data_IF_470205632158
#
_entry.id   IF_470205632158
#
_cell.length_a   1.000
_cell.length_b   1.000
_cell.length_c   1.000
_cell.angle_alpha   90.00
_cell.angle_beta   90.00
_cell.angle_gamma   90.00
#
_symmetry.space_group_name_H-M   'P 1'
#
loop_
_entity.id
_entity.type
_entity.pdbx_description
1 polymer ?
#
# COMPACT_ATOMS: atom_id res chain seq x y z
N UNK A 1 9.42 4.56 39.65
CA UNK A 1 9.38 5.10 38.09
C UNK A 1 7.91 5.13 37.17
N UNK A 2 7.08 5.43 37.40
CA UNK A 2 5.80 5.16 36.71
C UNK A 2 6.18 6.12 35.50
N UNK A 3 6.42 5.58 34.37
CA UNK A 3 6.47 5.97 33.23
C UNK A 3 4.82 7.06 32.68
N UNK A 4 5.11 7.87 32.31
CA UNK A 4 3.45 8.40 31.99
C UNK A 4 3.70 8.31 30.74
N UNK A 5 2.59 6.74 30.93
CA UNK A 5 1.75 6.72 29.92
C UNK A 5 1.40 8.13 28.59
N UNK A 6 0.65 8.71 28.92
CA UNK A 6 0.10 10.25 28.45
C UNK A 6 1.11 10.78 27.98
N UNK A 7 2.19 11.09 28.40
CA UNK A 7 3.29 11.63 28.05
C UNK A 7 4.11 10.66 26.41
N UNK A 8 3.93 9.72 27.03
CA UNK A 8 4.57 8.51 26.04
C UNK A 8 3.42 8.50 24.36
N UNK A 9 2.39 8.55 25.12
CA UNK A 9 1.14 8.73 23.95
C UNK A 9 0.90 9.98 23.16
N UNK A 10 1.41 11.45 23.68
CA UNK A 10 1.61 12.48 23.51
C UNK A 10 2.40 12.52 22.19
N UNK A 11 3.75 11.98 22.90
CA UNK A 11 5.06 12.15 22.62
C UNK A 11 4.96 11.37 20.77
N UNK A 12 4.60 10.14 20.95
CA UNK A 12 4.03 9.21 19.66
C UNK A 12 3.33 9.81 18.79
N UNK A 13 2.25 10.70 19.33
CA UNK A 13 0.84 10.93 18.39
C UNK A 13 0.97 12.14 17.86
N UNK A 14 1.86 13.21 18.70
CA UNK A 14 1.76 14.71 18.59
C UNK A 14 3.50 14.99 18.48
N UNK A 15 4.05 14.74 19.62
CA UNK A 15 5.72 15.48 20.12
C UNK A 15 6.31 15.08 18.56
N UNK A 16 6.59 13.88 18.33
CA UNK A 16 7.45 13.10 17.16
C UNK A 16 6.94 13.52 15.79
N UNK A 17 5.90 14.55 15.62
CA UNK A 17 5.64 14.82 14.19
C UNK A 17 5.60 16.27 14.49
N UNK A 18 6.11 17.12 15.52
CA UNK A 18 6.44 18.60 15.67
C UNK A 18 7.91 18.48 14.69
N UNK A 19 8.00 19.63 13.95
CA UNK A 19 9.09 19.87 13.55
C UNK A 19 10.02 20.98 14.57
N UNK A 20 10.88 20.30 15.19
CA UNK A 20 11.63 21.04 15.94
C UNK A 20 13.26 22.04 14.87
N UNK A 21 12.90 22.74 14.46
CA UNK A 21 13.78 23.69 13.69
C UNK A 21 15.31 23.53 13.95
N UNK A 22 15.31 23.02 15.24
CA UNK A 22 17.34 23.23 15.39
C UNK A 22 17.69 21.81 15.91
N UNK A 23 17.31 20.50 15.35
CA UNK A 23 17.82 19.38 15.81
C UNK A 23 18.85 19.40 14.82
N UNK A 24 20.19 18.45 15.28
CA UNK A 24 21.21 18.13 14.10
C UNK A 24 20.66 17.41 13.27
N UNK A 25 20.94 17.27 12.04
CA UNK A 25 20.51 16.57 11.06
C UNK A 25 20.36 14.79 10.97
N UNK A 26 21.26 14.62 11.73
CA UNK A 26 21.35 12.74 12.24
C UNK A 26 20.01 12.78 12.99
N UNK A 27 19.67 13.02 14.28
CA UNK A 27 18.71 12.96 14.44
C UNK A 27 17.41 12.93 14.05
N UNK A 28 17.18 14.09 12.82
CA UNK A 28 16.13 14.07 12.47
C UNK A 28 15.96 12.77 11.19
N UNK A 29 17.00 12.37 10.85
CA UNK A 29 17.25 10.91 9.94
C UNK A 29 16.27 9.84 10.80
N UNK A 30 16.81 9.71 12.31
CA UNK A 30 16.51 8.25 13.07
C UNK A 30 15.05 8.86 13.89
N UNK A 31 14.49 9.58 14.02
CA UNK A 31 13.18 10.13 13.76
C UNK A 31 12.51 10.23 12.73
N UNK A 32 12.89 10.41 11.78
CA UNK A 32 12.30 10.00 10.73
C UNK A 32 11.81 8.51 10.18
N UNK A 33 13.17 7.27 10.48
CA UNK A 33 12.75 6.13 10.46
C UNK A 33 12.31 5.66 11.66
N UNK A 34 11.58 5.56 12.43
CA UNK A 34 10.97 5.77 13.95
C UNK A 34 9.34 6.08 13.56
N UNK A 35 8.93 7.15 12.91
CA UNK A 35 7.79 7.77 12.41
C UNK A 35 7.59 6.90 11.44
N UNK A 36 8.20 6.65 10.22
CA UNK A 36 7.57 5.51 9.38
C UNK A 36 7.54 3.76 10.31
N UNK A 37 8.26 3.67 10.88
CA UNK A 37 7.46 2.23 11.48
C UNK A 37 6.82 2.25 12.41
N UNK A 38 6.30 3.12 13.17
CA UNK A 38 5.00 3.53 14.18
C UNK A 38 4.17 3.97 13.05
N UNK A 39 3.95 4.70 11.98
CA UNK A 39 2.82 4.84 11.32
C UNK A 39 2.49 3.26 10.09
N UNK A 40 3.65 2.77 9.75
CA UNK A 40 2.99 1.18 9.23
C UNK A 40 2.74 0.43 10.45
N UNK A 41 3.20 0.15 11.60
CA UNK A 41 2.27 -0.74 12.52
C UNK A 41 0.96 -0.21 12.66
N UNK A 42 0.79 1.33 13.04
CA UNK A 42 -0.60 1.76 13.44
C UNK A 42 -1.44 1.24 12.42
N UNK A 43 -1.46 1.81 10.79
CA UNK A 43 -2.31 1.55 10.03
C UNK A 43 -2.37 0.51 9.23
N UNK A 44 -1.49 -0.85 9.45
CA UNK A 44 -1.45 -2.10 9.84
C UNK A 44 -2.98 -2.86 10.21
N UNK A 45 -2.89 -2.10 11.56
CA UNK A 45 -3.98 -2.86 12.33
C UNK A 45 -5.45 -2.00 12.18
N UNK A 46 -5.17 -0.50 11.62
CA UNK A 46 -6.25 0.24 11.01
C UNK A 46 -7.18 -0.43 9.98
N UNK A 47 -6.08 -0.68 9.16
CA UNK A 47 -6.72 -0.89 7.86
C UNK A 47 -6.65 -2.75 7.78
N UNK A 48 -7.25 -3.01 9.02
CA UNK A 48 -7.33 -4.76 9.09
C UNK A 48 -6.87 -5.41 7.98
N UNK A 49 -5.72 -5.64 7.65
CA UNK A 49 -4.56 -6.56 6.80
C UNK A 49 -4.68 -7.71 7.39
N UNK A 50 -4.98 -7.91 8.19
CA UNK A 50 -5.18 -9.61 8.99
C UNK A 50 -6.34 -10.17 7.89
N UNK A 51 -7.42 -9.64 7.65
CA UNK A 51 -8.46 -9.98 6.82
C UNK A 51 -7.67 -10.08 5.45
N UNK A 52 -7.06 -9.48 4.38
CA UNK A 52 -6.34 -9.84 3.04
C UNK A 52 -5.55 -10.53 3.65
N UNK A 53 -5.08 -10.96 4.83
CA UNK A 53 -3.62 -11.79 4.54
C UNK A 53 -4.61 -13.15 4.89
N UNK A 54 -5.06 -13.29 5.32
CA UNK A 54 -6.04 -14.61 5.18
C UNK A 54 -6.53 -15.31 4.26
N UNK A 55 -7.38 -14.00 3.46
CA UNK A 55 -7.86 -14.31 2.10
C UNK A 55 -6.70 -14.38 0.78
N UNK A 56 -5.49 -14.11 0.98
CA UNK A 56 -4.62 -14.26 0.43
C UNK A 56 -3.95 -15.42 0.53
N UNK A 57 -4.01 -16.22 2.18
CA UNK A 57 -3.34 -17.35 2.19
C UNK A 57 -4.18 -18.41 1.77
N UNK A 58 -5.22 -18.26 2.05
CA UNK A 58 -6.73 -19.28 1.18
C UNK A 58 -6.78 -19.12 -0.52
N UNK A 59 -6.28 -17.96 -0.79
CA UNK A 59 -6.29 -17.77 -2.22
C UNK A 59 -5.07 -18.72 -3.12
N UNK A 60 -4.14 -18.39 -2.46
CA UNK A 60 -2.68 -19.14 -2.80
C UNK A 60 -2.38 -20.28 -2.31
N UNK A 61 -3.07 -20.94 -1.34
CA UNK A 61 -2.93 -22.19 -1.38
C UNK A 61 -4.25 -23.56 -2.13
N UNK A 62 -5.58 -22.12 -2.59
CA UNK A 62 -6.06 -23.06 -3.94
C UNK A 62 -5.39 -22.93 -5.00
N UNK A 63 -4.31 -22.16 -5.62
CA UNK A 63 -4.04 -21.65 -6.18
C UNK A 63 -2.42 -22.37 -6.70
N UNK A 64 -2.25 -23.27 -5.08
CA UNK A 64 -0.86 -23.61 -5.80
C UNK A 64 -0.35 -24.76 -6.92
N UNK A 65 -1.39 -25.43 -6.16
CA UNK A 65 -1.92 -26.44 -7.49
C UNK A 65 -2.02 -26.52 -9.04
N UNK A 66 -2.80 -25.91 -9.52
CA UNK A 66 -3.03 -24.91 -11.15
C UNK A 66 -2.18 -24.45 -11.34
N UNK A 67 -1.14 -23.50 -10.44
CA UNK A 67 0.49 -22.59 -10.83
C UNK A 67 1.57 -23.63 -11.15
N UNK A 68 1.38 -24.76 -9.89
CA UNK A 68 2.70 -26.02 -10.38
C UNK A 68 2.24 -26.48 -11.56
N UNK A 69 0.70 -27.17 -11.77
CA UNK A 69 0.18 -27.46 -12.78
C UNK A 69 1.28 -26.58 -14.32
N UNK A 70 0.91 -25.15 -14.36
CA UNK A 70 1.30 -24.68 -15.62
C UNK A 70 2.54 -24.71 -15.38
N UNK A 71 3.53 -24.57 -14.20
CA UNK A 71 4.56 -24.38 -14.25
C UNK A 71 5.48 -25.71 -14.96
N UNK A 72 5.00 -26.93 -14.30
CA UNK A 72 5.66 -28.34 -15.15
C UNK A 72 4.57 -28.45 -16.43
N UNK A 73 3.72 -28.37 -16.99
CA UNK A 73 3.37 -28.39 -18.17
C UNK A 73 4.45 -27.54 -19.32
N UNK A 74 4.35 -26.52 -18.91
CA UNK A 74 5.62 -25.43 -19.33
C UNK A 74 7.00 -26.13 -19.71
N UNK A 75 7.73 -26.17 -18.50
CA UNK A 75 8.80 -27.13 -18.52
C UNK A 75 8.94 -28.66 -19.02
N UNK A 76 7.81 -28.80 -19.16
CA UNK A 76 7.65 -30.59 -19.62
C UNK A 76 7.77 -29.79 -21.53
N UNK A 77 6.90 -28.95 -22.30
CA UNK A 77 7.21 -28.71 -23.14
C UNK A 77 8.56 -28.00 -23.86
N UNK A 78 9.14 -27.78 -22.95
CA UNK A 78 10.38 -27.61 -23.24
C UNK A 78 12.06 -28.68 -22.74
N UNK A 79 11.22 -29.36 -22.46
CA UNK A 79 12.73 -30.28 -22.11
C UNK A 79 12.62 -30.56 -20.62
N UNK A 80 12.65 -29.33 -19.75
CA UNK A 80 13.25 -29.62 -18.60
C UNK A 80 12.67 -30.06 -17.33
N UNK A 81 11.75 -30.52 -17.74
CA UNK A 81 10.75 -31.71 -16.70
C UNK A 81 10.95 -31.94 -15.82
N UNK A 82 11.98 -32.79 -15.85
CA UNK A 82 12.67 -33.38 -15.26
C UNK A 82 14.15 -32.61 -13.66
N UNK A 83 14.68 -32.00 -14.53
CA UNK A 83 15.46 -30.66 -14.08
C UNK A 83 14.12 -29.60 -12.88
N UNK A 84 13.26 -29.80 -13.21
CA UNK A 84 12.50 -28.65 -12.19
C UNK A 84 11.74 -29.60 -10.97
N UNK A 85 11.52 -30.65 -11.36
CA UNK A 85 10.78 -31.68 -10.25
C UNK A 85 11.77 -31.39 -9.45
N UNK A 86 13.46 -31.77 -9.67
CA UNK A 86 14.45 -32.11 -8.48
C UNK A 86 14.59 -31.05 -7.78
N UNK A 87 14.51 -29.74 -8.75
CA UNK A 87 14.49 -28.67 -8.04
C UNK A 87 13.37 -28.18 -6.96
N UNK A 88 12.51 -28.37 -7.51
CA UNK A 88 11.10 -28.72 -6.72
C UNK A 88 11.18 -29.12 -5.24
N UNK A 89 11.87 -30.66 -5.11
CA UNK A 89 12.12 -31.73 -4.00
C UNK A 89 13.36 -30.97 -3.38
N UNK A 90 14.02 -29.83 -4.29
CA UNK A 90 15.17 -29.11 -3.29
C UNK A 90 14.50 -28.16 -2.37
N UNK A 91 13.86 -27.43 -3.24
CA UNK A 91 13.08 -26.22 -2.53
C UNK A 91 11.93 -26.75 -1.25
N UNK A 92 11.52 -27.78 -1.12
CA UNK A 92 10.51 -28.67 -0.18
C UNK A 92 11.35 -29.35 0.49
N UNK A 93 12.66 -29.42 0.66
CA UNK A 93 13.27 -30.51 1.24
C UNK A 93 13.02 -30.51 2.95
N UNK A 94 12.67 -29.61 2.81
CA UNK A 94 11.71 -29.13 4.78
C UNK A 94 11.03 -30.13 5.01
N UNK A 95 9.57 -30.08 3.54
CA UNK A 95 9.04 -30.95 3.30
C UNK A 95 8.99 -32.23 2.78
N UNK A 96 9.11 -33.04 2.63
CA UNK A 96 9.67 -34.02 1.51
C UNK A 96 8.26 -35.09 0.99
N UNK A 97 7.14 -34.78 2.40
CA UNK A 97 6.12 -35.65 2.09
C UNK A 97 4.73 -34.43 1.49
N UNK A 98 5.11 -32.92 1.46
CA UNK A 98 4.26 -32.11 1.00
C UNK A 98 5.06 -31.98 -0.66
N UNK A 99 5.95 -32.11 -0.66
CA UNK A 99 6.48 -32.35 -2.17
C UNK A 99 6.17 -33.52 -2.81
N UNK A 100 6.07 -34.56 -1.94
CA UNK A 100 5.69 -35.79 -2.99
C UNK A 100 4.40 -35.76 -3.64
N UNK A 101 3.34 -35.51 -2.33
CA UNK A 101 1.73 -35.20 -2.35
C UNK A 101 1.56 -33.74 -3.31
N UNK A 102 2.38 -32.93 -3.24
CA UNK A 102 1.48 -31.87 -4.37
C UNK A 102 2.35 -32.44 -5.79
N UNK A 103 3.64 -32.81 -5.82
CA UNK A 103 3.85 -33.38 -7.66
C UNK A 103 3.12 -34.43 -7.72
N UNK A 104 2.24 -35.52 -7.13
CA UNK A 104 1.23 -36.36 -7.59
C UNK A 104 -0.07 -35.93 -8.00
N UNK A 105 -0.25 -34.81 -7.25
CA UNK A 105 -1.74 -34.22 -7.28
C UNK A 105 -1.56 -33.29 -8.61
N UNK A 106 0.02 -32.78 -9.21
CA UNK A 106 0.25 -31.69 -10.00
C UNK A 106 0.56 -32.87 -11.59
N UNK A 107 0.61 -33.62 -11.68
CA UNK A 107 0.57 -35.14 -12.32
C UNK A 107 -0.23 -35.55 -12.86
N UNK A 108 -1.03 -35.94 -11.94
CA UNK A 108 -2.79 -36.37 -11.89
C UNK A 108 -3.59 -35.12 -12.91
N UNK A 109 -3.30 -34.02 -12.30
CA UNK A 109 -3.81 -32.87 -12.62
C UNK A 109 -3.20 -32.99 -14.44
N UNK A 110 -2.32 -32.74 -14.76
CA UNK A 110 -1.85 -32.95 -16.12
C UNK A 110 -2.14 -34.61 -16.78
N UNK A 111 -2.20 -35.46 -16.48
CA UNK A 111 -2.42 -36.74 -16.77
C UNK A 111 -4.19 -36.85 -17.34
N UNK A 112 -5.04 -35.72 -16.46
CA UNK A 112 -6.17 -35.80 -16.60
C UNK A 112 -6.92 -35.01 -17.53
N UNK A 113 -6.02 -33.84 -17.69
CA UNK A 113 -5.75 -32.57 -18.88
C UNK A 113 -5.84 -33.08 -19.77
N UNK A 114 -5.24 -34.76 -20.28
CA UNK A 114 -5.19 -35.20 -21.47
C UNK A 114 -6.47 -35.57 -21.93
N UNK A 115 -7.20 -36.33 -22.05
CA UNK A 115 -8.41 -36.97 -21.78
C UNK A 115 -10.06 -35.98 -22.16
N UNK A 116 -9.69 -35.66 -23.12
CA UNK A 116 -11.21 -34.63 -24.04
C UNK A 116 -11.83 -33.92 -23.20
N UNK A 117 -13.43 -34.17 -23.02
CA UNK A 117 -13.95 -33.26 -22.23
C UNK A 117 -14.20 -32.32 -21.19
N UNK A 118 -12.90 -32.76 -20.35
CA UNK A 118 -12.74 -32.53 -19.46
C UNK A 118 -11.05 -31.65 -19.20
N UNK A 119 -10.71 -31.24 -20.46
CA UNK A 119 -9.76 -30.74 -20.77
C UNK A 119 -10.01 -29.18 -20.80
N UNK A 120 -11.15 -28.80 -21.02
CA UNK A 120 -11.62 -27.14 -21.04
C UNK A 120 -12.01 -26.79 -20.08
N UNK A 121 -12.48 -27.63 -19.16
CA UNK A 121 -13.25 -27.24 -18.07
C UNK A 121 -12.04 -27.51 -16.78
N UNK A 122 -11.56 -28.57 -16.67
CA UNK A 122 -10.14 -27.86 -15.82
C UNK A 122 -9.22 -26.94 -16.14
N UNK A 123 -8.81 -26.79 -17.36
CA UNK A 123 -7.64 -25.91 -17.67
C UNK A 123 -8.61 -24.28 -17.44
N UNK A 124 -9.84 -24.06 -17.50
CA UNK A 124 -11.02 -22.92 -17.33
C UNK A 124 -10.35 -22.72 -15.64
N UNK A 125 -10.94 -23.93 -14.85
CA UNK A 125 -10.52 -23.47 -13.21
C UNK A 125 -9.25 -23.15 -13.12
N UNK A 126 -8.24 -23.65 -13.60
CA UNK A 126 -7.00 -23.63 -13.45
C UNK A 126 -6.41 -22.12 -13.90
N UNK A 127 -6.63 -21.37 -15.03
CA UNK A 127 -6.95 -20.20 -15.23
C UNK A 127 -7.33 -19.41 -14.23
N UNK A 128 -8.81 -19.75 -13.80
CA UNK A 128 -9.82 -18.78 -12.71
C UNK A 128 -8.74 -18.94 -11.61
N UNK A 129 -8.67 -19.80 -11.22
CA UNK A 129 -7.36 -19.90 -9.29
C UNK A 129 -6.39 -19.16 -9.51
N UNK A 130 -5.58 -18.99 -10.92
CA UNK A 130 -4.17 -18.07 -10.79
C UNK A 130 -4.97 -16.82 -11.09
N UNK A 131 -5.88 -16.06 -12.21
CA UNK A 131 -6.78 -15.31 -12.00
C UNK A 131 -7.18 -14.40 -10.13
N UNK A 132 -7.68 -15.31 -10.14
CA UNK A 132 -8.23 -14.72 -9.00
C UNK A 132 -7.31 -14.61 -7.47
N UNK A 133 -5.97 -15.52 -7.95
CA UNK A 133 -5.10 -15.35 -6.94
C UNK A 133 -4.38 -13.91 -7.30
N UNK A 134 -3.99 -13.71 -8.27
CA UNK A 134 -3.25 -12.27 -9.12
C UNK A 134 -4.18 -11.10 -8.34
N UNK A 135 -5.39 -10.85 -8.88
CA UNK A 135 -6.34 -10.20 -8.62
C UNK A 135 -6.32 -10.02 -7.00
N UNK A 136 -6.18 -10.87 -5.88
CA UNK A 136 -6.69 -10.81 -4.82
C UNK A 136 -5.35 -10.03 -3.98
N UNK A 137 -3.94 -10.36 -5.09
CA UNK A 137 -2.75 -9.85 -4.61
C UNK A 137 -2.68 -8.18 -5.04
N UNK A 138 -3.44 -8.11 -6.01
CA UNK A 138 -3.68 -6.45 -6.54
C UNK A 138 -4.28 -5.29 -5.52
N UNK A 139 -6.02 -6.52 -5.45
CA UNK A 139 -6.52 -5.21 -4.47
C UNK A 139 -6.08 -5.30 -2.83
N UNK A 140 -5.28 -6.29 -2.44
CA UNK A 140 -4.18 -6.39 -1.36
C UNK A 140 -3.12 -4.78 -1.13
N UNK A 141 -2.54 -5.11 -2.27
CA UNK A 141 -1.53 -3.82 -2.84
C UNK A 141 -2.67 -2.29 -2.78
N UNK A 142 -3.83 -2.62 -3.58
CA UNK A 142 -4.38 -1.31 -4.15
C UNK A 142 -4.88 -0.46 -2.60
N UNK A 143 -5.20 -1.54 -1.82
CA UNK A 143 -5.87 -0.91 -0.27
C UNK A 143 -4.87 -0.18 0.12
N UNK A 144 -3.36 -1.06 0.33
CA UNK A 144 -2.32 -0.12 0.83
C UNK A 144 -1.87 1.44 0.32
N UNK A 145 -1.94 1.15 -1.40
CA UNK A 145 -2.05 2.40 -1.92
C UNK A 145 -2.50 3.39 -1.86
N UNK A 146 -4.07 3.24 -1.01
CA UNK A 146 -5.07 4.02 -1.76
C UNK A 146 -5.50 3.60 -2.64
N UNK A 147 -5.10 3.38 -3.59
CA UNK A 147 -6.26 3.51 -5.69
C UNK A 147 -7.80 3.18 -5.11
N UNK A 148 -8.21 4.84 -5.83
CA UNK A 148 -9.81 4.70 -6.15
C UNK A 148 -10.47 3.55 -7.38
N UNK A 149 -9.23 4.00 -8.22
CA UNK A 149 -9.73 3.54 -10.02
C UNK A 149 -8.93 2.37 -10.13
N UNK A 150 -10.29 1.09 -10.27
CA UNK A 150 -9.61 -0.36 -10.57
C UNK A 150 -8.83 0.08 -11.92
N UNK A 151 -8.09 -0.95 -12.45
CA UNK A 151 -7.26 -1.09 -13.68
C UNK A 151 -8.61 -1.56 -14.85
N UNK A 152 -8.54 -1.14 -15.86
CA UNK A 152 -9.67 -1.30 -17.17
C UNK A 152 -9.05 -2.98 -17.41
N UNK A 153 -10.61 -3.74 -17.50
CA UNK A 153 -10.49 -5.20 -17.39
C UNK A 153 -9.15 -5.82 -18.52
N UNK A 154 -9.66 -5.04 -19.44
CA UNK A 154 -8.88 -5.00 -20.76
C UNK A 154 -7.07 -5.22 -20.22
N UNK A 155 -6.67 -4.17 -19.55
CA UNK A 155 -5.39 -4.52 -19.59
C UNK A 155 -5.35 -5.21 -17.87
N UNK A 156 -6.26 -5.81 -17.28
CA UNK A 156 -5.91 -6.38 -16.37
C UNK A 156 -5.18 -7.97 -16.92
N UNK A 157 -6.07 -8.61 -18.04
CA UNK A 157 -6.30 -9.42 -18.68
C UNK A 157 -4.57 -10.15 -19.36
N UNK A 158 -4.00 -8.52 -20.16
CA UNK A 158 -2.96 -8.28 -20.79
C UNK A 158 -1.83 -9.00 -20.05
N UNK A 159 -1.85 -8.19 -18.36
CA UNK A 159 -0.64 -8.07 -17.55
C UNK A 159 -0.89 -9.47 -17.02
N UNK A 160 -1.82 -10.00 -16.79
CA UNK A 160 -1.99 -10.69 -15.70
C UNK A 160 -1.99 -12.12 -16.80
N UNK A 161 -1.76 -12.14 -17.86
CA UNK A 161 -1.37 -13.58 -18.78
C UNK A 161 0.04 -12.83 -18.79
N UNK A 162 0.46 -12.25 -18.93
CA UNK A 162 1.83 -11.58 -19.25
C UNK A 162 3.04 -12.39 -17.62
N UNK A 163 1.89 -12.03 -17.16
CA UNK A 163 2.82 -12.20 -15.44
C UNK A 163 2.71 -14.00 -15.65
N UNK A 164 1.75 -14.30 -15.83
CA UNK A 164 1.10 -16.13 -15.75
C UNK A 164 2.63 -16.72 -16.42
N UNK A 165 3.34 -16.41 -17.71
CA UNK A 165 3.81 -16.93 -18.77
C UNK A 165 5.51 -16.36 -17.97
N UNK A 166 5.02 -15.07 -18.02
CA UNK A 166 7.27 -14.65 -17.33
C UNK A 166 7.32 -14.97 -15.78
N UNK A 167 6.43 -14.91 -14.94
CA UNK A 167 6.78 -16.11 -13.55
C UNK A 167 7.81 -17.45 -13.99
N UNK A 168 7.11 -18.78 -14.06
CA UNK A 168 7.65 -19.83 -14.79
C UNK A 168 9.11 -19.73 -15.47
N UNK A 169 8.97 -18.73 -16.55
CA UNK A 169 10.38 -18.54 -17.24
C UNK A 169 11.63 -17.83 -16.49
N UNK A 170 11.26 -17.01 -15.88
CA UNK A 170 12.03 -16.28 -14.81
C UNK A 170 12.41 -17.06 -13.44
N UNK A 171 11.33 -18.78 -13.24
CA UNK A 171 12.01 -19.21 -12.03
C UNK A 171 12.98 -20.16 -13.00
N UNK A 172 12.93 -20.83 -14.08
CA UNK A 172 13.39 -21.83 -14.93
C UNK A 172 14.90 -21.07 -15.24
N UNK A 173 14.92 -19.86 -15.99
CA UNK A 173 16.02 -18.82 -16.30
C UNK A 173 17.03 -19.05 -14.73
N UNK A 174 16.43 -18.22 -13.84
CA UNK A 174 16.80 -18.10 -12.52
C UNK A 174 17.73 -19.10 -11.67
N UNK A 175 16.81 -20.40 -11.93
CA UNK A 175 17.66 -22.05 -11.10
C UNK A 175 18.67 -22.23 -12.20
N UNK A 176 18.83 -22.04 -13.70
CA UNK A 176 19.68 -22.66 -14.43
C UNK A 176 21.02 -21.40 -14.35
N UNK A 177 20.91 -20.30 -14.08
CA UNK A 177 21.41 -19.23 -13.72
C UNK A 177 22.41 -19.42 -11.85
N UNK A 178 21.57 -20.04 -11.35
CA UNK A 178 22.11 -20.84 -10.13
C UNK A 178 22.95 -21.44 -10.16
N UNK A 179 23.14 -22.89 -10.78
CA UNK A 179 23.73 -23.91 -11.20
C UNK A 179 25.02 -23.25 -11.90
N UNK A 180 24.91 -22.49 -13.19
CA UNK A 180 25.80 -21.99 -13.76
C UNK A 180 26.65 -21.10 -12.69
N UNK A 181 26.50 -20.66 -11.73
CA UNK A 181 27.38 -19.93 -11.20
C UNK A 181 28.02 -20.66 -9.71
N UNK A 182 27.40 -21.96 -9.41
CA UNK A 182 27.35 -23.10 -8.30
C UNK A 182 28.96 -23.93 -9.16
N UNK A 183 28.53 -24.16 -10.27
CA UNK A 183 29.26 -24.64 -11.10
C UNK A 183 30.81 -23.66 -10.96
N UNK A 184 30.78 -22.33 -11.62
CA UNK A 184 31.63 -21.54 -11.97
C UNK A 184 32.37 -21.40 -10.55
N UNK A 185 31.59 -21.23 -9.08
CA UNK A 185 32.96 -21.56 -7.81
C UNK A 185 33.23 -23.13 -7.43
N UNK A 186 32.92 -23.96 -7.79
CA UNK A 186 33.65 -25.23 -7.94
C UNK A 186 35.07 -25.11 -8.16
N UNK A 187 34.69 -24.40 -9.90
CA UNK A 187 36.08 -24.35 -9.96
C UNK A 187 37.07 -23.62 -9.60
N UNK A 188 36.24 -22.63 -8.96
CA UNK A 188 37.39 -21.28 -7.97
C UNK A 188 38.21 -22.30 -6.80
N UNK A 189 37.93 -22.77 -6.37
CA UNK A 189 37.85 -23.48 -5.13
C UNK A 189 39.51 -24.34 -5.06
N UNK A 190 40.42 -24.08 -6.58
CA UNK A 190 42.01 -24.27 -6.26
C UNK A 190 42.48 -23.02 -5.54
N UNK A 191 42.05 -21.61 -5.39
CA UNK A 191 42.29 -20.72 -4.47
C UNK A 191 41.13 -20.54 -3.12
N UNK A 192 42.28 -21.44 -1.99
CA UNK A 192 41.38 -21.62 -1.18
C UNK A 192 40.70 -20.40 0.00
N UNK A 193 41.48 -19.05 -0.38
CA UNK A 193 40.59 -18.17 0.54
C UNK A 193 39.45 -17.25 -0.34
N UNK A 194 39.52 -17.28 -1.94
CA UNK A 194 38.33 -17.02 -2.41
C UNK A 194 37.15 -18.04 -2.59
N UNK A 195 37.73 -19.42 -2.82
CA UNK A 195 36.44 -20.15 -2.53
C UNK A 195 35.46 -20.17 -1.24
N UNK A 196 35.98 -20.09 0.31
CA UNK A 196 35.47 -19.82 1.13
C UNK A 196 34.57 -18.64 1.14
N UNK A 197 34.91 -17.57 0.77
CA UNK A 197 34.29 -16.16 0.36
C UNK A 197 33.34 -16.41 -0.79
N UNK A 198 33.63 -16.59 -1.55
CA UNK A 198 32.42 -17.33 -2.86
C UNK A 198 31.48 -18.19 -2.67
N UNK A 199 31.31 -19.38 -1.76
CA UNK A 199 31.03 -20.40 -1.14
C UNK A 199 30.03 -19.84 -0.20
N UNK A 200 30.05 -18.93 0.76
CA UNK A 200 29.44 -17.86 1.59
C UNK A 200 28.47 -17.42 0.80
N UNK A 201 29.22 -16.72 0.42
CA UNK A 201 28.28 -15.77 -0.89
C UNK A 201 26.98 -16.22 -1.40
N UNK A 202 27.63 -17.14 -2.67
CA UNK A 202 26.61 -18.06 -3.09
C UNK A 202 25.56 -18.68 -2.30
N UNK A 203 25.58 -19.46 -0.70
CA UNK A 203 24.69 -19.96 0.05
C UNK A 203 23.64 -19.10 0.77
N UNK A 204 24.36 -17.72 0.79
CA UNK A 204 23.78 -16.68 1.81
C UNK A 204 22.85 -15.29 0.98
N UNK A 205 24.08 -14.83 0.42
CA UNK A 205 24.02 -13.01 -0.24
C UNK A 205 23.31 -13.68 -1.43
N UNK A 206 23.20 -14.46 -2.26
CA UNK A 206 22.71 -14.20 -3.65
C UNK A 206 21.12 -14.90 -3.52
N UNK A 207 20.91 -16.06 -2.50
CA UNK A 207 19.27 -16.21 -2.18
C UNK A 207 18.71 -14.70 -1.76
N UNK A 208 19.32 -14.26 -1.06
CA UNK A 208 19.09 -13.24 -0.08
C UNK A 208 18.76 -11.98 -1.42
N UNK A 209 19.82 -11.72 -2.11
CA UNK A 209 19.67 -10.85 -3.59
C UNK A 209 18.38 -11.14 -4.27
N UNK A 210 18.20 -12.00 -4.56
CA UNK A 210 17.41 -12.69 -5.23
C UNK A 210 15.94 -12.45 -4.83
N UNK A 211 15.89 -13.11 -3.43
CA UNK A 211 14.16 -12.76 -3.13
C UNK A 211 14.43 -10.82 -2.85
N UNK A 212 14.99 -10.56 -2.49
CA UNK A 212 15.17 -8.92 -2.15
C UNK A 212 14.77 -8.48 -4.02
N UNK A 213 15.13 -8.99 -4.73
CA UNK A 213 14.82 -8.19 -6.15
C UNK A 213 13.54 -8.89 -6.35
N UNK A 214 13.23 -10.01 -6.37
CA UNK A 214 11.59 -10.17 -6.47
C UNK A 214 10.23 -9.40 -5.53
N UNK A 215 11.12 -8.83 -4.44
CA UNK A 215 9.97 -7.79 -3.74
C UNK A 215 10.11 -7.16 -4.01
N UNK A 216 10.87 -5.80 -4.82
CA UNK A 216 11.23 -4.84 -4.99
C UNK A 216 10.41 -5.36 -6.14
N UNK A 217 10.55 -6.23 -7.45
CA UNK A 217 9.35 -6.36 -8.50
C UNK A 217 7.95 -5.97 -8.04
N UNK A 218 7.80 -7.29 -7.23
CA UNK A 218 6.00 -6.94 -6.44
C UNK A 218 5.54 -6.06 -6.00
N UNK A 219 6.77 -4.98 -5.38
CA UNK A 219 6.12 -4.04 -4.85
C UNK A 219 6.25 -2.95 -5.93
N UNK A 220 6.54 -2.86 -6.58
CA UNK A 220 6.67 -1.60 -7.86
C UNK A 220 5.30 -1.82 -8.84
N UNK A 221 5.20 -3.05 -9.20
CA UNK A 221 4.66 -3.51 -10.43
C UNK A 221 3.26 -4.02 -9.71
N UNK A 222 2.98 -4.90 -8.97
CA UNK A 222 1.66 -5.28 -8.50
C UNK A 222 0.14 -3.60 -8.21
N UNK A 223 1.00 -2.58 -7.72
CA UNK A 223 -0.22 -1.94 -7.22
C UNK A 223 -0.56 -0.93 -8.33
N UNK A 224 -1.63 -0.46 -8.52
CA UNK A 224 -1.91 0.22 -9.45
C UNK A 224 -1.49 2.01 -9.42
N UNK A 225 -1.02 2.06 -9.04
CA UNK A 225 0.45 3.34 -8.34
C UNK A 225 1.22 3.55 -8.88
N UNK A 226 2.01 4.82 -8.73
CA UNK A 226 3.67 5.39 -9.12
C UNK A 226 4.08 5.05 -7.92
N UNK A 227 4.71 3.63 -8.14
CA UNK A 227 5.68 3.49 -7.40
C UNK A 227 7.19 3.65 -7.42
N UNK A 228 8.10 4.58 -6.49
CA UNK A 228 9.52 4.98 -6.38
C UNK A 228 10.31 3.68 -6.26
N UNK A 229 11.55 3.26 -7.59
CA UNK A 229 11.98 1.56 -7.03
C UNK A 229 13.29 2.11 -5.76
N UNK A 230 13.86 3.44 -6.14
CA UNK A 230 14.36 3.85 -4.62
C UNK A 230 13.86 3.72 -3.05
N UNK A 231 12.77 4.21 -3.27
CA UNK A 231 11.70 4.01 -1.97
C UNK A 231 11.42 2.46 -1.54
N UNK A 232 11.48 1.57 -2.26
CA UNK A 232 10.96 -0.24 -2.40
C UNK A 232 12.63 -0.74 -2.06
N UNK A 233 13.53 -0.10 -2.24
CA UNK A 233 14.41 -0.99 -1.83
C UNK A 233 14.77 -1.48 -0.20
N UNK A 234 14.76 0.05 0.56
CA UNK A 234 14.73 -0.78 2.07
C UNK A 234 13.99 -2.12 2.88
N UNK A 235 12.08 -1.31 1.99
CA UNK A 235 11.86 -2.20 2.40
C UNK A 235 12.00 -4.03 2.06
N UNK A 236 11.81 -3.88 0.78
CA UNK A 236 12.07 -5.29 0.27
C UNK A 236 13.06 -6.05 0.76
N UNK A 237 14.55 -5.23 0.95
CA UNK A 237 15.79 -5.95 1.86
C UNK A 237 15.24 -6.51 3.38
N UNK A 238 14.19 -6.14 4.53
CA UNK A 238 13.86 -5.97 5.51
C UNK A 238 12.78 -6.97 5.30
N UNK A 239 12.04 -7.02 4.08
CA UNK A 239 11.07 -8.22 4.09
C UNK A 239 11.77 -9.25 3.61
N UNK A 240 12.59 -9.42 2.57
CA UNK A 240 13.64 -10.74 2.46
C UNK A 240 14.68 -11.10 3.74
N UNK A 241 14.82 -10.52 4.68
CA UNK A 241 15.69 -10.74 5.63
C UNK A 241 14.21 -11.73 6.79
N UNK A 242 13.33 -10.80 6.71
CA UNK A 242 12.20 -11.36 7.79
C UNK A 242 12.02 -13.15 7.11
N UNK A 243 11.53 -12.95 5.84
CA UNK A 243 11.61 -14.02 5.18
C UNK A 243 12.54 -15.34 5.40
N UNK A 244 13.69 -14.86 5.29
CA UNK A 244 14.65 -15.83 5.31
C UNK A 244 14.70 -16.56 6.80
N UNK A 245 14.55 -15.33 7.82
CA UNK A 245 14.49 -15.72 9.09
C UNK A 245 12.69 -16.81 9.74
N UNK A 246 11.78 -16.57 8.98
CA UNK A 246 10.84 -16.96 9.30
C UNK A 246 11.00 -19.00 8.35
N UNK A 247 11.54 -18.77 7.28
CA UNK A 247 12.01 -20.11 7.09
C UNK A 247 12.75 -20.81 7.81
N UNK A 248 13.88 -20.09 8.68
CA UNK A 248 14.14 -20.99 9.23
C UNK A 248 13.80 -21.30 10.34
N UNK A 249 13.13 -20.46 11.34
CA UNK A 249 12.02 -20.99 12.10
C UNK A 249 11.28 -21.91 12.11
N UNK A 250 10.49 -21.82 11.03
CA UNK A 250 9.81 -22.83 10.17
C UNK A 250 10.43 -24.27 10.16
N UNK A 251 11.50 -24.68 9.95
CA UNK A 251 12.30 -25.63 9.93
C UNK A 251 12.60 -25.73 10.99
N UNK A 252 13.05 -25.38 11.93
CA UNK A 252 13.50 -25.87 13.46
C UNK A 252 12.46 -26.44 14.02
N UNK A 253 11.00 -25.32 13.95
CA UNK A 253 9.68 -25.63 14.44
C UNK A 253 9.17 -26.75 13.87
N UNK A 254 9.53 -27.20 13.04
CA UNK A 254 9.04 -28.16 12.26
C UNK A 254 9.82 -30.20 13.00
N UNK A 255 11.04 -29.49 12.87
CA UNK A 255 11.60 -30.46 13.54
C UNK A 255 11.33 -30.51 15.26
N UNK A 256 11.20 -30.16 15.97
CA UNK A 256 10.37 -29.88 17.31
C UNK A 256 9.08 -30.43 17.28
N UNK A 257 8.28 -30.37 16.02
CA UNK A 257 7.16 -30.70 16.32
C UNK A 257 6.80 -31.86 15.93
N UNK A 258 8.20 -32.46 15.08
CA UNK A 258 8.07 -34.00 14.89
C UNK A 258 8.01 -35.10 16.16
N UNK A 259 8.48 -34.32 16.88
CA UNK A 259 8.33 -35.13 18.20
C UNK A 259 6.85 -35.37 18.76
N UNK A 260 5.99 -34.42 18.23
CA UNK A 260 4.32 -34.45 18.51
C UNK A 260 3.73 -35.54 17.84
N UNK A 261 4.26 -35.77 16.02
CA UNK A 261 3.95 -36.55 15.11
C UNK A 261 3.16 -37.62 15.48
N UNK A 262 3.66 -38.40 17.30
CA UNK A 262 3.36 -39.76 17.59
C UNK A 262 1.50 -39.37 17.49
N UNK A 263 0.94 -38.54 17.78
CA UNK A 263 -1.02 -38.58 17.98
C UNK A 263 -1.33 -37.52 16.43
N UNK A 264 -0.39 -36.86 15.55
CA UNK A 264 -1.42 -36.13 14.45
C UNK A 264 -0.72 -36.72 13.35
N UNK A 265 0.59 -37.35 13.45
CA UNK A 265 0.67 -38.22 12.08
C UNK A 265 0.90 -37.42 10.86
N UNK A 266 1.09 -37.26 9.57
CA UNK A 266 1.24 -36.72 8.77
C UNK A 266 0.54 -35.50 8.41
N UNK A 267 -0.78 -35.51 9.21
CA UNK A 267 -1.39 -34.47 8.99
C UNK A 267 -1.27 -33.03 9.87
N UNK A 268 -0.45 -33.18 10.60
CA UNK A 268 0.36 -31.83 11.41
C UNK A 268 0.73 -30.86 10.48
N UNK A 269 1.61 -31.39 9.06
CA UNK A 269 2.21 -31.10 7.93
C UNK A 269 1.02 -29.87 7.42
N UNK A 270 -0.20 -30.18 6.90
CA UNK A 270 -1.00 -29.21 6.02
C UNK A 270 -0.94 -28.13 7.55
N UNK A 271 -1.68 -28.21 8.38
CA UNK A 271 -2.09 -26.68 8.96
C UNK A 271 -0.36 -25.93 9.25
N UNK A 272 0.72 -26.45 9.56
CA UNK A 272 1.67 -25.59 9.72
C UNK A 272 2.39 -25.44 8.12
N UNK A 273 2.54 -26.12 7.34
CA UNK A 273 2.20 -25.15 5.80
C UNK A 273 1.57 -23.97 5.82
N UNK A 274 0.24 -24.40 6.05
CA UNK A 274 -0.86 -22.98 6.25
C UNK A 274 -0.58 -22.11 7.25
N UNK A 275 -0.16 -22.42 8.26
CA UNK A 275 0.59 -20.92 8.88
C UNK A 275 1.61 -20.24 7.99
N UNK A 276 2.63 -21.01 7.67
CA UNK A 276 3.83 -20.54 7.01
C UNK A 276 3.62 -19.85 6.00
N UNK A 277 2.69 -20.06 5.12
CA UNK A 277 2.24 -19.14 4.20
C UNK A 277 1.57 -17.96 4.68
N UNK A 278 0.33 -17.97 5.31
CA UNK A 278 0.18 -16.65 6.30
C UNK A 278 0.87 -15.76 6.99
N UNK A 279 1.90 -16.24 7.55
CA UNK A 279 3.31 -15.72 8.33
C UNK A 279 4.11 -15.43 7.01
N UNK A 280 4.14 -15.43 5.67
CA UNK A 280 4.41 -15.12 4.85
C UNK A 280 4.24 -14.05 4.14
N UNK A 281 2.70 -13.54 3.67
CA UNK A 281 1.79 -12.58 3.59
C UNK A 281 1.69 -11.47 4.32
N UNK A 282 1.94 -11.72 6.29
CA UNK A 282 2.33 -11.26 7.27
C UNK A 282 3.21 -9.92 7.12
N UNK A 283 4.34 -10.73 6.31
CA UNK A 283 5.57 -10.58 6.25
C UNK A 283 5.84 -9.15 4.90
N UNK A 284 5.19 -9.84 4.15
CA UNK A 284 4.75 -9.20 2.83
C UNK A 284 3.93 -7.67 2.81
N UNK A 285 2.67 -7.70 3.60
CA UNK A 285 2.01 -6.81 3.76
C UNK A 285 2.78 -5.81 4.26
N UNK A 286 2.99 -6.27 5.59
CA UNK A 286 3.58 -5.66 6.77
C UNK A 286 4.40 -4.41 5.74
N UNK A 287 5.44 -5.41 5.09
CA UNK A 287 6.70 -4.45 4.29
C UNK A 287 6.29 -3.95 3.54
N UNK A 288 5.28 -3.97 2.70
CA UNK A 288 4.55 -2.60 1.24
C UNK A 288 3.89 -1.96 1.89
N UNK A 289 2.87 -1.86 3.59
CA UNK A 289 2.58 -0.69 3.93
C UNK A 289 3.82 0.36 4.50
N UNK A 290 5.26 -0.25 4.85
CA UNK A 290 6.56 0.34 4.87
C UNK A 290 6.85 0.72 4.24
N UNK A 291 6.67 0.28 2.80
CA UNK A 291 6.94 0.76 1.22
C UNK A 291 6.26 2.26 1.52
N UNK A 292 4.97 1.80 1.34
CA UNK A 292 4.15 3.12 1.09
C UNK A 292 4.57 3.89 2.15
N UNK A 293 4.24 4.12 3.16
CA UNK A 293 5.49 5.15 4.19
C UNK A 293 6.51 5.55 3.48
N UNK A 294 7.20 5.01 3.47
CA UNK A 294 8.66 5.20 3.17
C UNK A 294 8.87 6.24 1.77
N UNK A 295 7.33 6.09 0.85
CA UNK A 295 7.49 7.40 -0.23
C UNK A 295 6.54 8.25 0.24
N UNK A 296 5.57 8.35 1.29
CA UNK A 296 4.33 9.31 1.36
C UNK A 296 4.57 9.62 2.72
N UNK A 297 5.78 9.31 3.47
CA UNK A 297 5.78 10.42 4.97
C UNK A 297 5.59 11.63 5.38
N UNK A 298 5.51 12.45 3.82
CA UNK A 298 5.74 13.93 4.22
C UNK A 298 3.95 14.24 4.33
N UNK A 299 2.75 13.47 4.12
CA UNK A 299 1.72 13.29 3.65
C UNK A 299 0.97 12.75 5.34
N UNK A 300 1.66 12.27 5.84
CA UNK A 300 1.76 11.82 7.36
C UNK A 300 2.44 12.95 8.50
N UNK A 301 2.96 13.79 8.20
CA UNK A 301 3.67 14.87 9.49
C UNK A 301 2.28 15.28 10.18
N UNK A 302 1.28 15.01 10.47
CA UNK A 302 0.75 15.52 11.20
C UNK A 302 -1.13 14.31 11.04
N UNK A 303 -0.56 13.90 12.21
CA UNK A 303 -1.55 12.35 12.14
C UNK A 303 -3.39 13.06 12.89
N UNK A 304 -3.38 14.66 12.90
CA UNK A 304 -5.04 15.15 13.09
C UNK A 304 -5.52 14.95 12.10
N UNK A 305 -6.61 14.19 12.70
CA UNK A 305 -8.04 13.99 11.79
C UNK A 305 -8.62 14.99 11.59
N UNK A 306 -9.10 15.60 10.51
CA UNK A 306 -9.80 16.50 9.90
C UNK A 306 -11.28 16.60 10.86
N UNK A 307 -11.50 15.40 11.52
CA UNK A 307 -12.98 15.05 12.69
C UNK A 307 -11.89 15.28 13.70
N UNK A 308 -11.21 15.44 13.97
CA UNK A 308 -11.09 16.19 15.60
C UNK A 308 -10.70 17.77 15.33
N UNK A 309 -10.70 18.90 13.91
CA UNK A 309 -10.88 19.57 14.14
C UNK A 309 -12.68 20.91 14.27
N UNK A 310 -12.26 21.22 15.18
CA UNK A 310 -13.39 21.63 15.41
C UNK A 310 -13.99 22.77 14.32
N UNK A 311 -15.69 22.74 13.95
CA UNK A 311 -15.78 23.60 12.67
C UNK A 311 -15.42 24.96 12.50
N UNK A 312 -15.37 25.36 13.70
CA UNK A 312 -14.49 27.24 13.59
C UNK A 312 -13.49 26.94 13.43
N UNK A 313 -12.42 26.40 13.22
CA UNK A 313 -11.12 26.14 12.94
C UNK A 313 -10.85 25.93 11.70
N UNK A 314 -12.09 24.91 10.71
CA UNK A 314 -12.00 24.49 9.75
C UNK A 314 -12.60 25.19 8.73
N UNK A 315 -13.38 26.62 9.06
CA UNK A 315 -14.02 27.26 8.43
C UNK A 315 -12.46 28.35 8.34
N UNK A 316 -11.85 28.88 9.35
CA UNK A 316 -10.72 29.68 9.18
C UNK A 316 -9.55 29.01 8.24
N UNK A 317 -9.02 27.81 8.39
CA UNK A 317 -8.51 27.25 7.39
C UNK A 317 -8.66 27.12 6.23
N UNK A 318 -10.09 26.59 6.39
CA UNK A 318 -10.79 27.29 4.49
C UNK A 318 -10.31 28.41 3.91
N UNK A 319 -10.54 29.54 4.74
CA UNK A 319 -10.39 30.86 4.38
C UNK A 319 -8.75 31.40 4.44
N UNK A 320 -8.09 30.61 4.97
CA UNK A 320 -6.44 31.01 5.18
C UNK A 320 -6.04 30.67 3.69
N UNK A 321 -6.60 29.28 3.12
CA UNK A 321 -6.17 28.16 2.12
C UNK A 321 -6.63 29.50 0.82
N UNK A 322 -7.68 29.52 1.03
CA UNK A 322 -8.26 29.84 0.05
C UNK A 322 -8.30 31.59 -0.38
N UNK A 323 -7.98 32.46 0.62
CA UNK A 323 -7.27 33.59 0.24
C UNK A 323 -6.01 33.58 -0.26
N UNK A 324 -5.30 32.42 0.24
CA UNK A 324 -3.75 32.20 -0.15
C UNK A 324 -3.86 32.22 -1.81
N UNK A 325 -4.52 31.32 -2.26
CA UNK A 325 -4.64 30.83 -3.98
C UNK A 325 -5.22 32.02 -4.41
N UNK A 326 -6.29 32.78 -3.86
CA UNK A 326 -7.10 33.80 -4.48
C UNK A 326 -5.70 35.16 -4.92
N UNK A 327 -5.09 35.30 -3.62
CA UNK A 327 -3.97 36.11 -3.90
C UNK A 327 -2.67 36.38 -4.75
N UNK A 328 -2.73 35.05 -5.12
CA UNK A 328 -1.36 34.24 -5.74
C UNK A 328 -1.69 34.76 -7.32
N UNK A 329 -3.34 34.17 -7.02
CA UNK A 329 -3.99 34.36 -8.52
C UNK A 329 -4.37 35.92 -8.85
N UNK A 330 -4.76 37.11 -7.92
CA UNK A 330 -4.49 38.12 -8.39
C UNK A 330 -3.31 39.03 -8.42
N UNK A 331 -1.96 38.58 -8.15
CA UNK A 331 -0.85 39.13 -8.47
C UNK A 331 -0.42 38.19 -9.53
N UNK A 332 -0.36 37.86 -10.32
CA UNK A 332 -0.44 36.75 -12.03
C UNK A 332 0.94 35.99 -11.37
N UNK A 333 0.76 35.48 -10.38
CA UNK A 333 1.67 34.38 -10.30
C UNK A 333 1.18 32.80 -10.74
N UNK A 334 2.14 32.11 -10.59
CA UNK A 334 1.85 30.26 -11.21
C UNK A 334 1.02 29.76 -9.67
N UNK A 335 0.26 29.37 -10.57
CA UNK A 335 -0.47 28.13 -9.50
C UNK A 335 0.30 27.31 -8.84
N UNK A 336 0.18 27.00 -7.24
CA UNK A 336 0.81 25.84 -6.93
C UNK A 336 0.42 24.50 -6.64
N UNK A 337 1.11 23.66 -6.45
CA UNK A 337 0.57 22.05 -6.13
C UNK A 337 0.10 22.98 -4.36
N UNK A 338 -0.40 21.36 -3.57
CA UNK A 338 -0.78 21.64 -2.22
C UNK A 338 0.64 21.62 -1.41
N UNK A 339 1.80 20.83 -1.87
CA UNK A 339 2.94 21.05 -1.06
C UNK A 339 3.40 22.33 -0.92
N UNK A 340 3.46 23.10 -2.18
CA UNK A 340 4.15 24.50 -1.93
C UNK A 340 3.13 25.22 -1.06
N UNK A 341 1.66 25.29 -0.88
CA UNK A 341 0.80 25.94 -0.24
C UNK A 341 1.09 25.42 0.77
N UNK A 342 1.21 24.21 1.50
CA UNK A 342 1.66 23.80 2.76
C UNK A 342 2.84 24.11 2.81
N UNK A 343 3.86 24.84 2.20
CA UNK A 343 5.12 25.21 2.72
C UNK A 343 4.92 26.83 3.20
N UNK A 344 4.08 27.54 2.15
CA UNK A 344 4.28 28.54 2.97
C UNK A 344 3.13 28.97 4.22
N UNK A 345 2.05 28.49 3.83
CA UNK A 345 0.92 28.07 5.05
C UNK A 345 1.34 27.15 6.54
N UNK A 346 2.15 26.71 6.39
CA UNK A 346 2.65 25.71 7.51
C UNK A 346 1.25 24.65 7.80
N UNK A 347 0.07 24.48 6.89
CA UNK A 347 -1.08 23.61 7.34
C UNK A 347 -0.47 22.16 7.09
N UNK A 348 -0.55 21.10 7.91
CA UNK A 348 -0.27 19.69 7.73
C UNK A 348 -0.60 19.76 6.36
N UNK A 349 -0.30 18.74 5.16
CA UNK A 349 -0.63 18.13 3.97
C UNK A 349 -1.75 17.65 4.07
N UNK A 350 -2.41 16.82 5.26
CA UNK A 350 -3.83 15.73 5.45
C UNK A 350 -4.95 16.92 5.22
N UNK A 351 -4.52 18.10 6.11
CA UNK A 351 -5.48 18.97 6.64
C UNK A 351 -6.08 19.98 5.35
N UNK A 352 -4.62 19.82 4.68
CA UNK A 352 -4.36 20.49 3.24
C UNK A 352 -5.30 20.10 2.25
N UNK A 353 -5.05 18.64 1.72
CA UNK A 353 -5.67 18.14 1.08
C UNK A 353 -7.52 18.28 1.22
N UNK A 354 -7.25 17.54 2.26
CA UNK A 354 -9.34 17.84 2.75
C UNK A 354 -9.88 18.97 2.74
N UNK A 355 -9.21 20.21 3.24
CA UNK A 355 -9.75 21.58 2.90
C UNK A 355 -9.37 22.30 1.37
N UNK A 356 -8.48 21.30 0.14
CA UNK A 356 -8.75 22.13 -1.26
C UNK A 356 -10.00 20.84 -1.30
N UNK A 357 -9.94 19.67 -1.12
CA UNK A 357 -10.93 18.67 -1.70
C UNK A 357 -12.42 19.44 -1.32
N UNK A 358 -12.45 20.31 -0.33
CA UNK A 358 -13.83 20.19 0.26
C UNK A 358 -13.95 22.39 -0.76
N UNK A 359 -13.13 22.89 -0.60
CA UNK A 359 -13.22 23.81 -1.39
C UNK A 359 -13.39 23.54 -3.32
N UNK A 360 -12.82 22.36 -3.65
CA UNK A 360 -13.36 21.76 -4.92
C UNK A 360 -15.00 21.71 -5.21
N UNK A 361 -15.07 20.65 -4.10
CA UNK A 361 -16.86 19.90 -4.00
C UNK A 361 -17.48 21.42 -4.21
N UNK A 362 -17.12 22.39 -3.15
CA UNK A 362 -17.96 23.65 -3.44
C UNK A 362 -17.80 24.44 -4.66
N UNK A 363 -17.11 24.33 -5.64
CA UNK A 363 -16.96 25.09 -6.56
C UNK A 363 -15.90 26.40 -7.04
N UNK A 364 -15.32 26.60 -5.50
CA UNK A 364 -14.88 27.90 -4.77
C UNK A 364 -13.13 27.89 -5.70
N UNK A 365 -12.67 26.39 -5.91
CA UNK A 365 -11.08 26.60 -6.55
C UNK A 365 -11.74 25.07 -8.12
N UNK A 366 -10.16 24.94 -8.62
CA UNK A 366 -9.95 23.92 -9.98
C UNK A 366 -9.17 23.47 -10.04
N UNK A 367 -9.23 22.47 -9.98
CA UNK A 367 -7.49 21.55 -10.25
C UNK A 367 -7.09 21.82 -11.39
N UNK A 368 -5.60 22.26 -12.26
CA UNK A 368 -5.54 21.79 -12.66
C UNK A 368 -4.01 20.88 -13.47
N UNK A 369 -4.11 20.60 -14.22
CA UNK A 369 -2.94 19.33 -14.80
C UNK A 369 -2.32 19.88 -15.52
N UNK A 370 -1.01 20.15 -15.02
CA UNK A 370 0.05 20.54 -16.28
C UNK A 370 0.66 19.36 -16.68
N UNK A 371 0.48 19.87 -18.09
CA UNK A 371 1.15 18.70 -18.84
C UNK A 371 2.34 18.32 -19.23
N UNK A 372 3.05 18.89 -18.36
CA UNK A 372 4.86 18.82 -18.48
C UNK A 372 5.26 17.82 -17.15
N UNK A 373 4.50 17.86 -15.99
CA UNK A 373 4.51 17.30 -14.62
C UNK A 373 3.43 16.95 -14.34
N UNK A 374 3.44 15.39 -13.98
CA UNK A 374 2.21 14.62 -13.13
C UNK A 374 1.53 15.82 -11.95
N UNK A 375 1.92 17.03 -12.13
CA UNK A 375 1.19 17.39 -10.66
C UNK A 375 0.09 18.30 -10.37
N UNK A 376 -0.76 18.53 -10.07
CA UNK A 376 -2.03 18.80 -9.83
C UNK A 376 -2.19 20.12 -9.25
N UNK A 377 -2.58 21.29 -10.01
CA UNK A 377 -2.10 22.95 -9.26
C UNK A 377 -3.63 23.10 -9.40
N UNK A 378 -3.90 24.31 -8.23
CA UNK A 378 -5.41 24.84 -7.55
C UNK A 378 -5.30 26.29 -8.21
N UNK A 379 -6.08 27.08 -8.57
CA UNK A 379 -6.92 28.35 -8.93
C UNK A 379 -8.22 28.31 -8.60
N UNK A 380 -8.74 29.55 -8.67
CA UNK A 380 -9.74 29.83 -8.18
C UNK A 380 -10.41 29.54 -9.51
N UNK A 381 -11.98 29.38 -9.00
CA UNK A 381 -12.79 29.05 -10.50
C UNK A 381 -13.63 30.34 -10.46
N UNK A 382 -13.92 31.27 -9.70
CA UNK A 382 -14.39 32.85 -10.21
C UNK A 382 -13.44 33.84 -9.95
N UNK A 383 -13.86 34.89 -10.36
CA UNK A 383 -13.13 36.03 -10.23
C UNK A 383 -13.12 36.50 -8.81
N UNK A 384 -11.64 36.39 -8.28
CA UNK A 384 -11.40 36.57 -6.75
C UNK A 384 -12.08 37.97 -6.40
N UNK A 385 -12.19 38.92 -6.86
CA UNK A 385 -13.13 40.11 -6.70
C UNK A 385 -14.18 39.88 -5.95
N UNK A 386 -14.96 39.07 -6.56
CA UNK A 386 -16.31 38.57 -6.75
C UNK A 386 -16.52 37.30 -4.98
N UNK A 387 -15.34 36.56 -4.61
CA UNK A 387 -15.70 35.75 -3.66
C UNK A 387 -15.35 36.52 -2.17
N UNK A 388 -16.21 36.17 -1.61
CA UNK A 388 -16.79 36.76 -0.18
C UNK A 388 -16.37 35.66 1.08
N UNK A 389 -16.36 35.87 2.03
CA UNK A 389 -16.11 35.37 3.37
C UNK A 389 -16.95 34.42 3.91
N UNK A 390 -18.76 35.50 3.37
CA UNK A 390 -19.85 35.15 3.69
C UNK A 390 -20.40 33.83 2.70
N UNK A 391 -19.44 33.97 1.62
CA UNK A 391 -19.99 33.20 0.17
C UNK A 391 -19.35 31.96 0.25
N UNK A 392 -17.97 31.38 0.88
CA UNK A 392 -17.69 30.69 1.19
C UNK A 392 -18.33 29.85 2.45
N UNK A 393 -18.27 30.62 3.37
CA UNK A 393 -19.16 29.70 4.41
C UNK A 393 -20.43 29.25 3.97
N UNK A 394 -21.21 30.14 2.92
CA UNK A 394 -22.70 29.86 2.60
C UNK A 394 -22.33 28.06 2.15
N UNK A 395 -21.21 28.55 0.84
CA UNK A 395 -21.52 27.27 0.28
C UNK A 395 -20.89 25.95 1.03
N UNK A 396 -20.23 26.05 1.98
CA UNK A 396 -19.43 24.58 2.60
C UNK A 396 -20.02 24.20 3.45
N UNK A 397 -21.46 25.14 3.93
CA UNK A 397 -22.28 24.61 4.96
C UNK A 397 -23.68 24.49 4.30
N UNK A 398 -23.55 24.26 2.83
CA UNK A 398 -24.38 24.10 2.22
C UNK A 398 -24.56 23.23 1.31
N UNK A 399 -23.49 22.28 1.91
CA UNK A 399 -23.00 20.86 1.05
C UNK A 399 -23.58 20.04 1.89
N UNK A 400 -24.66 18.67 1.56
CA UNK A 400 -25.32 18.03 2.33
C UNK A 400 -24.47 16.94 2.61
N UNK A 401 -24.64 16.45 3.78
CA UNK A 401 -24.01 15.24 4.23
C UNK A 401 -24.92 14.32 3.60
N UNK A 402 -24.08 13.48 2.82
CA UNK A 402 -24.79 12.62 1.68
C UNK A 402 -25.87 11.49 2.37
N UNK A 403 -25.48 11.09 3.67
CA UNK A 403 -26.19 10.54 4.51
C UNK A 403 -27.73 10.43 4.98
N UNK A 404 -27.47 11.87 5.15
CA UNK A 404 -28.81 12.81 5.72
C UNK A 404 -29.55 12.61 5.09
N UNK A 405 -29.55 12.91 3.83
CA UNK A 405 -30.33 13.14 2.58
C UNK A 405 -31.12 11.62 2.03
N UNK A 406 -30.06 10.36 2.23
CA UNK A 406 -30.46 9.42 1.62
C UNK A 406 -31.24 8.94 3.09
N UNK A 407 -31.27 9.27 4.09
CA UNK A 407 -32.72 8.78 5.11
C UNK A 407 -33.96 9.39 5.11
N UNK A 408 -33.99 10.46 4.26
CA UNK A 408 -35.42 11.46 4.13
C UNK A 408 -35.55 11.77 5.03
N UNK A 409 -34.44 11.89 5.77
CA UNK A 409 -34.69 13.21 7.12
C UNK A 409 -34.58 14.64 6.72
N UNK A 410 -35.61 15.22 6.06
CA UNK A 410 -35.35 16.76 5.84
C UNK A 410 -35.94 17.67 7.35
N UNK A 411 -34.60 18.78 7.36
CA UNK A 411 -34.94 19.43 9.12
C UNK A 411 -36.93 20.11 8.63
N UNK A 412 -36.80 21.00 7.77
CA UNK A 412 -38.19 21.68 7.50
C UNK A 412 -39.22 20.48 7.72
N UNK A 413 -39.26 19.51 7.95
CA UNK A 413 -40.42 18.19 8.22
C UNK A 413 -40.50 17.87 10.00
N UNK A 414 -39.22 17.83 10.66
CA UNK A 414 -39.33 17.37 11.81
C UNK A 414 -39.45 18.82 12.75
N UNK A 415 -39.06 19.80 12.84
CA UNK A 415 -38.82 20.65 13.71
C UNK A 415 -39.91 21.62 13.28
N UNK A 416 -39.90 22.33 14.61
CA UNK A 416 -40.81 23.56 15.21
C UNK A 416 -40.55 24.76 14.01
N UNK A 417 -41.59 24.75 13.27
CA UNK A 417 -41.69 26.19 11.84
C UNK A 417 -40.62 27.63 12.43
N UNK A 418 -41.33 27.67 13.81
CA UNK A 418 -40.66 28.89 14.30
C UNK A 418 -39.48 29.22 14.51
N UNK A 419 -38.86 27.88 15.29
CA UNK A 419 -37.33 27.85 15.56
C UNK A 419 -36.64 28.39 14.45
N UNK A 420 -36.72 27.11 13.59
CA UNK A 420 -35.86 27.16 12.12
C UNK A 420 -36.47 28.36 11.16
N UNK A 421 -37.16 28.78 11.42
CA UNK A 421 -36.98 30.38 10.88
C UNK A 421 -36.36 31.63 11.48
N UNK A 422 -36.52 31.29 13.25
CA UNK A 422 -35.51 32.27 13.73
C UNK A 422 -34.45 32.42 13.62
N UNK A 423 -33.66 30.74 13.08
CA UNK A 423 -31.95 30.21 13.04
C UNK A 423 -32.06 30.71 12.09
N UNK A 424 -32.96 30.43 10.59
CA UNK A 424 -32.44 30.94 9.35
C UNK A 424 -32.24 32.40 9.22
N UNK A 425 -33.18 33.32 9.95
CA UNK A 425 -33.22 34.81 9.90
C UNK A 425 -31.71 35.02 10.36
N UNK A 426 -31.05 34.48 11.41
CA UNK A 426 -30.01 35.13 12.40
C UNK A 426 -28.87 34.64 11.25
N UNK A 427 -28.85 33.74 11.17
CA UNK A 427 -28.20 33.14 9.85
C UNK A 427 -27.59 34.06 9.02
N UNK A 428 -28.94 34.64 8.22
CA UNK A 428 -28.70 35.24 7.00
C UNK A 428 -28.06 35.99 7.36
N UNK A 429 -28.50 36.97 8.34
CA UNK A 429 -28.08 38.36 8.89
C UNK A 429 -26.41 38.08 8.92
N UNK A 430 -26.23 37.19 9.39
CA UNK A 430 -24.45 36.85 10.00
C UNK A 430 -23.56 36.37 8.71
N UNK A 431 -24.36 35.80 7.78
CA UNK A 431 -23.98 35.55 6.45
C UNK A 431 -23.84 37.04 5.29
N UNK A 432 -24.55 37.38 5.61
CA UNK A 432 -24.27 38.92 4.93
C UNK A 432 -23.84 40.32 5.37
N UNK A 433 -23.60 39.95 6.99
CA UNK A 433 -22.04 40.99 7.00
C UNK A 433 -20.71 40.76 6.87
N UNK A 434 -20.75 39.17 6.84
CA UNK A 434 -19.30 38.48 6.26
C UNK A 434 -19.19 38.46 4.24
N UNK A 435 -20.54 38.94 3.79
CA UNK A 435 -20.30 39.15 2.28
C UNK A 435 -19.52 40.33 2.30
N UNK A 436 -19.42 41.39 2.76
CA UNK A 436 -18.57 42.63 2.79
C UNK A 436 -17.22 42.23 2.88
N UNK A 437 -16.69 41.10 3.30
CA UNK A 437 -15.33 41.07 3.43
C UNK A 437 -15.04 39.89 2.23
N UNK A 438 -14.33 40.61 1.65
CA UNK A 438 -13.19 40.03 0.41
C UNK A 438 -12.42 38.86 0.84
N UNK A 439 -12.41 37.76 0.33
CA UNK A 439 -11.20 36.74 0.89
C UNK A 439 -9.50 36.76 0.66
N UNK A 440 -9.47 37.87 -0.48
CA UNK A 440 -8.15 37.99 -0.90
C UNK A 440 -7.98 39.15 0.11
N UNK A 441 -8.30 39.91 0.50
CA UNK A 441 -7.88 41.03 1.63
C UNK A 441 -7.56 40.44 3.02
N UNK A 442 -7.65 38.90 3.58
CA UNK A 442 -7.98 38.47 4.88
C UNK A 442 -6.12 38.69 4.65
N UNK A 443 -5.04 38.39 3.89
CA UNK A 443 -3.62 38.12 4.10
C UNK A 443 -3.15 39.49 4.58
N UNK A 444 -3.89 40.86 3.84
CA UNK A 444 -3.00 42.24 3.96
C UNK A 444 -2.83 42.41 5.31
N UNK A 445 -3.50 41.81 6.83
CA UNK A 445 -3.82 42.42 7.66
C UNK A 445 -2.92 41.73 8.79
N UNK A 446 -1.77 40.84 8.01
CA UNK A 446 -0.72 39.86 8.97
C UNK A 446 0.24 40.75 8.84
N UNK A 447 0.61 42.02 7.92
CA UNK A 447 2.06 42.51 8.01
C UNK A 447 1.99 43.98 9.08
N UNK A 448 1.45 44.05 10.14
CA UNK A 448 1.47 44.80 11.24
C UNK A 448 1.60 44.29 12.39
#
# INVERSE_FOLDING_TARGET
>A
MKIDIERIKYFLTVGMFMKTEHSLKRRNMLIRQFQKFYLTVKFFFVRDHAASTAQLSFSTIMAIVPIASMIFAIANGFGFGQFLEKQFREMLSAQPEAATWLLKLTQSYLVHAKTGLFIGIGLMIMLYSVFSLIRTVETAFDNIWQVKDSRPLSRIVIDYTALMFLVPISIIILSGLSIYFYSFVENLNGLRFLGTIASFSLRYLVPWAILTLMFIVLYVFMPNAKVKITKTVVPSMIASIAMLCLQVVYIHGQIFLTSYNAIYGSFAALPLFMLWILASWYICLFCAELCYFNQNLEYYECLIDTEDICHNDLLILCATVLSHICQRFANDQKPQTALQIKSETHIPIRVMTDILYRLKEVNLISENFSPTSDEVTYTPTHDTNNITVGEMIARLESTPASDFVLLGFSPKKVWNHDIYNRVGSIRETYLNELKSINIKELISYSEN
#
